data_IF_907674214421
#
_entry.id   IF_907674214421
#
_cell.length_a   1.000
_cell.length_b   1.000
_cell.length_c   1.000
_cell.angle_alpha   90.00
_cell.angle_beta   90.00
_cell.angle_gamma   90.00
#
_symmetry.space_group_name_H-M   'P 1'
#
loop_
_entity.id
_entity.type
_entity.pdbx_description
1 polymer ?
#
# COMPACT_ATOMS: atom_id res chain seq x y z
N UNK A 1 9.14 20.73 -20.85
CA UNK A 1 8.64 19.09 -21.10
C UNK A 1 8.12 18.96 -20.02
N UNK A 2 6.79 17.91 -19.96
CA UNK A 2 6.05 17.60 -18.68
C UNK A 2 6.69 16.71 -17.95
N UNK A 3 6.81 16.67 -16.95
CA UNK A 3 7.44 15.24 -16.13
C UNK A 3 6.58 14.37 -15.96
N UNK A 4 4.74 14.32 -15.58
CA UNK A 4 3.94 13.64 -15.31
C UNK A 4 3.80 12.70 -16.41
N UNK A 5 3.75 11.83 -16.29
CA UNK A 5 2.73 10.53 -17.13
C UNK A 5 1.54 11.67 -17.99
N UNK A 6 0.85 10.11 -18.76
CA UNK A 6 0.21 10.73 -19.40
C UNK A 6 -1.23 10.92 -18.48
N UNK A 7 -2.31 11.64 -18.87
CA UNK A 7 -4.00 12.04 -18.23
C UNK A 7 -3.96 10.22 -18.20
N UNK A 8 -4.21 9.46 -18.75
CA UNK A 8 -4.93 7.97 -18.17
C UNK A 8 -3.74 7.23 -17.89
N UNK A 9 -2.11 7.81 -17.25
CA UNK A 9 -1.68 7.04 -16.74
C UNK A 9 -1.78 6.97 -14.96
N UNK A 10 -2.12 8.98 -15.23
CA UNK A 10 -1.81 9.44 -13.75
C UNK A 10 -3.41 9.16 -13.15
N UNK A 11 -4.49 8.31 -14.08
CA UNK A 11 -5.82 7.98 -13.65
C UNK A 11 -5.80 6.12 -13.09
N UNK A 12 -4.81 5.91 -14.19
CA UNK A 12 -4.08 4.11 -13.86
C UNK A 12 -3.86 4.48 -12.31
N UNK A 13 -2.79 5.24 -12.20
CA UNK A 13 -2.14 4.65 -10.80
C UNK A 13 -2.78 5.30 -9.59
N UNK A 14 -3.68 6.18 -10.15
CA UNK A 14 -4.96 6.65 -8.75
C UNK A 14 -6.03 5.45 -8.87
N UNK A 15 -6.19 4.43 -9.51
CA UNK A 15 -6.93 3.54 -9.23
C UNK A 15 -6.30 2.39 -8.89
N UNK A 16 -5.11 2.33 -9.61
CA UNK A 16 -4.43 1.38 -8.86
C UNK A 16 -4.20 1.23 -7.16
N UNK A 17 -3.80 2.37 -6.72
CA UNK A 17 -3.17 2.73 -5.46
C UNK A 17 -4.88 3.16 -4.33
N UNK A 18 -5.48 3.46 -5.37
CA UNK A 18 -7.16 4.11 -4.05
C UNK A 18 -7.44 2.71 -4.18
N UNK A 19 -7.33 1.20 -4.90
CA UNK A 19 -7.76 0.20 -4.51
C UNK A 19 -7.17 -0.80 -3.97
N UNK A 20 -5.56 -0.33 -3.91
CA UNK A 20 -4.74 -1.62 -3.95
C UNK A 20 -5.00 -2.29 -2.15
N UNK A 21 -5.92 -1.86 -1.45
CA UNK A 21 -6.03 -2.05 0.41
C UNK A 21 -7.39 -2.73 0.18
N UNK A 22 -7.96 -2.83 -0.80
CA UNK A 22 -9.91 -3.49 -0.76
C UNK A 22 -9.71 -4.49 -0.08
N UNK A 23 -8.63 -5.29 -0.97
CA UNK A 23 -8.13 -6.92 -0.56
C UNK A 23 -8.01 -7.15 0.93
N UNK A 24 -6.88 -6.01 1.66
CA UNK A 24 -6.72 -6.38 2.56
C UNK A 24 -7.85 -6.09 4.16
N UNK A 25 -8.39 -6.95 3.85
CA UNK A 25 -9.65 -7.11 5.02
C UNK A 25 -9.88 -8.50 5.51
N UNK A 26 -9.79 -8.18 6.71
CA UNK A 26 -10.38 -9.98 7.51
C UNK A 26 -11.06 -9.55 8.51
N UNK A 27 -11.80 -10.80 9.25
CA UNK A 27 -12.88 -10.96 10.45
C UNK A 27 -12.19 -12.53 10.57
N UNK A 28 -12.62 -12.77 11.42
CA UNK A 28 -13.03 -14.40 12.39
C UNK A 28 -13.10 -15.22 11.51
N UNK A 29 -14.37 -14.94 10.20
CA UNK A 29 -14.99 -15.85 9.57
C UNK A 29 -14.35 -15.49 7.83
N UNK A 30 -14.06 -14.45 7.62
CA UNK A 30 -13.39 -14.29 6.27
C UNK A 30 -11.55 -14.21 5.89
N UNK A 31 -11.13 -14.15 5.13
CA UNK A 31 -9.95 -13.83 4.77
C UNK A 31 -10.03 -13.00 3.86
N UNK A 32 -8.60 -12.40 3.65
CA UNK A 32 -8.18 -11.28 2.92
C UNK A 32 -7.95 -11.71 1.63
N UNK A 33 -8.41 -11.45 0.47
CA UNK A 33 -7.98 -11.72 -0.94
C UNK A 33 -6.65 -11.16 -1.39
N UNK A 34 -6.02 -12.13 -0.77
CA UNK A 34 -4.20 -12.32 -0.77
C UNK A 34 -3.99 -12.22 -2.69
N UNK A 35 -4.68 -12.84 -3.28
CA UNK A 35 -4.39 -12.78 -4.66
C UNK A 35 -4.80 -11.73 -5.21
N UNK A 36 -5.73 -10.80 -4.92
CA UNK A 36 -5.94 -9.39 -5.49
C UNK A 36 -4.95 -8.63 -4.96
N UNK A 37 -4.80 -8.32 -3.19
CA UNK A 37 -3.36 -7.89 -3.41
C UNK A 37 -2.02 -8.04 -4.29
N UNK A 38 -1.35 -9.21 -4.09
CA UNK A 38 -0.63 -9.71 -4.38
C UNK A 38 -0.07 -9.14 -6.70
N UNK A 39 -1.70 -9.46 -6.89
CA UNK A 39 -1.50 -8.79 -8.19
C UNK A 39 -1.42 -7.91 -8.58
N UNK A 40 -1.27 -6.71 -8.29
CA UNK A 40 -0.48 -5.32 -7.56
C UNK A 40 0.90 -5.13 -8.01
N UNK A 41 1.48 -6.14 -7.34
CA UNK A 41 2.87 -6.54 -7.15
C UNK A 41 3.75 -6.48 -8.58
N UNK A 42 5.09 -6.02 -9.12
CA UNK A 42 5.30 -7.19 -9.38
C UNK A 42 6.23 -8.35 -8.70
N UNK A 43 6.44 -9.34 -9.21
CA UNK A 43 7.08 -10.61 -8.54
C UNK A 43 8.20 -10.75 -7.47
N UNK A 44 9.17 -9.48 -8.11
CA UNK A 44 10.26 -9.52 -7.45
C UNK A 44 10.39 -8.20 -6.50
N UNK A 45 8.79 -8.02 -6.17
CA UNK A 45 8.93 -6.49 -5.38
C UNK A 45 9.17 -6.40 -3.97
N UNK A 46 9.79 -5.54 -3.62
CA UNK A 46 10.42 -5.36 -2.04
C UNK A 46 9.66 -4.62 -1.11
N UNK A 47 9.20 -5.30 0.00
CA UNK A 47 8.35 -4.02 0.99
C UNK A 47 9.20 -3.72 2.14
N UNK A 48 9.16 -2.47 2.68
CA UNK A 48 9.80 -2.42 3.77
C UNK A 48 8.81 -1.95 4.85
N UNK A 49 8.54 -2.34 5.55
CA UNK A 49 7.63 -2.14 7.04
C UNK A 49 8.91 -1.35 7.72
N UNK A 50 7.78 -0.30 8.81
CA UNK A 50 8.19 0.90 9.60
C UNK A 50 9.43 0.04 10.80
N UNK A 51 9.70 -0.74 11.34
CA UNK A 51 10.68 -1.44 11.67
C UNK A 51 11.78 -0.81 11.17
N UNK A 52 13.08 -0.70 12.62
CA UNK A 52 14.05 -0.47 12.38
C UNK A 52 14.83 -1.79 12.99
N UNK A 53 15.92 -1.90 12.57
CA UNK A 53 16.75 -1.94 11.07
C UNK A 53 16.02 -2.19 9.78
N UNK A 54 15.98 -1.20 8.97
CA UNK A 54 15.13 -1.52 7.93
C UNK A 54 15.52 -2.63 7.07
N UNK A 55 14.48 -3.44 6.81
CA UNK A 55 14.55 -4.72 5.99
C UNK A 55 13.78 -5.34 5.36
N UNK A 56 14.32 -5.32 3.36
CA UNK A 56 13.57 -5.53 2.49
C UNK A 56 12.96 -7.48 2.87
N UNK A 57 11.13 -7.23 2.79
CA UNK A 57 10.57 -8.36 2.47
C UNK A 57 10.03 -8.74 1.32
N UNK A 58 9.92 -10.17 1.13
CA UNK A 58 9.36 -10.57 -0.39
C UNK A 58 7.56 -10.25 -0.42
N UNK A 59 7.11 -10.34 -1.00
CA UNK A 59 5.54 -10.01 -0.99
C UNK A 59 5.15 -11.92 -0.14
N UNK A 60 5.78 -12.93 -0.27
CA UNK A 60 4.97 -13.95 0.21
C UNK A 60 5.21 -13.83 1.74
N UNK A 61 6.75 -13.26 1.99
CA UNK A 61 7.03 -13.10 3.65
C UNK A 61 6.06 -12.04 4.29
N UNK A 62 5.73 -11.02 3.12
CA UNK A 62 4.53 -10.19 3.60
C UNK A 62 3.60 -10.78 3.88
N UNK A 63 3.04 -11.52 3.19
CA UNK A 63 1.39 -11.99 2.95
C UNK A 63 1.72 -13.28 4.54
N UNK A 64 2.66 -14.22 4.36
CA UNK A 64 2.62 -15.17 5.60
C UNK A 64 2.72 -14.52 7.06
N UNK A 65 3.71 -12.88 6.77
CA UNK A 65 3.16 -12.82 8.80
C UNK A 65 2.11 -11.90 8.43
N UNK A 66 1.24 -11.27 7.79
CA UNK A 66 0.02 -10.40 8.24
C UNK A 66 -0.96 -11.87 8.32
N UNK A 67 -0.93 -13.32 7.27
CA UNK A 67 -1.98 -14.42 7.62
C UNK A 67 -1.61 -15.33 9.52
N UNK A 68 -0.24 -15.23 9.51
CA UNK A 68 -0.10 -15.02 11.55
C UNK A 68 -1.00 -14.28 12.28
N UNK A 69 -0.37 -12.64 11.77
CA UNK A 69 -1.66 -11.62 12.68
C UNK A 69 -3.09 -12.20 12.77
N UNK A 70 -2.87 -12.27 11.30
CA UNK A 70 -4.51 -12.52 11.33
C UNK A 70 -5.56 -13.29 12.42
N UNK A 71 -4.61 -14.58 12.67
CA UNK A 71 -4.55 -15.84 13.21
C UNK A 71 -4.42 -15.38 14.92
N UNK A 72 -3.52 -14.30 15.12
CA UNK A 72 -3.46 -13.93 16.73
C UNK A 72 -3.99 -12.74 17.06
N UNK A 73 -3.28 -11.71 17.46
CA UNK A 73 -4.06 -10.56 18.23
C UNK A 73 -4.77 -9.81 17.71
N UNK A 74 -4.96 -9.75 15.65
CA UNK A 74 -5.63 -8.82 14.94
C UNK A 74 -6.80 -9.70 14.17
N UNK A 75 -7.50 -9.79 15.19
CA UNK A 75 -8.71 -10.59 14.42
C UNK A 75 -9.83 -9.92 13.44
N UNK A 76 -9.48 -9.08 13.22
CA UNK A 76 -10.61 -7.73 12.19
C UNK A 76 -9.57 -6.92 12.04
N UNK A 77 -9.69 -6.67 10.58
CA UNK A 77 -8.55 -5.42 9.91
C UNK A 77 -9.35 -4.79 8.94
N UNK A 78 -9.58 -3.86 8.68
CA UNK A 78 -9.53 -3.20 7.32
C UNK A 78 -8.52 -1.99 6.94
N UNK A 79 -8.47 -1.86 6.15
CA UNK A 79 -7.19 -0.50 5.53
C UNK A 79 -7.67 -0.12 4.21
N UNK A 80 -7.98 1.13 4.26
CA UNK A 80 -8.40 2.11 2.95
C UNK A 80 -7.77 3.08 2.92
N UNK A 81 -7.09 3.62 1.25
CA UNK A 81 -6.39 4.46 1.16
C UNK A 81 -7.29 5.85 1.13
N UNK A 82 -6.57 6.73 1.52
CA UNK A 82 -7.18 8.08 1.35
C UNK A 82 -6.38 8.76 0.39
N UNK A 83 -5.81 10.13 0.45
CA UNK A 83 -5.25 10.75 -0.64
C UNK A 83 -3.98 10.15 -0.79
N UNK A 84 -3.63 10.91 -1.81
CA UNK A 84 -2.67 10.40 -2.78
C UNK A 84 -1.78 11.80 -3.36
N UNK A 85 -0.60 11.56 -3.56
CA UNK A 85 0.46 12.53 -4.46
C UNK A 85 1.27 11.96 -5.78
N UNK A 86 1.28 11.85 -6.67
CA UNK A 86 1.67 11.19 -7.74
C UNK A 86 2.99 12.15 -8.87
N UNK A 87 3.82 11.19 -8.44
CA UNK A 87 4.77 12.45 -9.84
C UNK A 87 5.40 10.93 -10.58
N UNK A 88 5.21 11.09 -12.16
CA UNK A 88 5.22 9.81 -13.41
C UNK A 88 6.17 10.71 -14.36
N UNK A 89 6.77 9.90 -14.99
CA UNK A 89 7.72 10.49 -15.92
C UNK A 89 7.87 8.78 -17.31
N UNK A 90 6.61 8.93 -18.34
CA UNK A 90 6.98 7.99 -19.09
C UNK A 90 6.41 6.19 -18.40
N UNK A 91 7.19 5.66 -17.89
CA UNK A 91 6.97 4.34 -17.43
C UNK A 91 7.40 4.11 -15.93
N UNK A 92 7.81 5.30 -15.23
CA UNK A 92 8.05 4.90 -14.08
C UNK A 92 7.19 6.30 -12.59
N UNK A 93 6.80 5.77 -11.52
CA UNK A 93 6.51 6.64 -11.09
C UNK A 93 6.61 6.24 -9.90
N UNK A 94 6.67 7.62 -8.84
CA UNK A 94 6.10 7.38 -7.11
C UNK A 94 5.43 7.98 -6.88
N UNK A 95 4.65 7.48 -5.82
CA UNK A 95 3.74 8.01 -4.78
C UNK A 95 3.93 7.54 -3.64
N UNK A 96 3.46 9.17 -2.62
CA UNK A 96 2.97 9.23 -1.30
C UNK A 96 1.95 9.25 -1.26
N UNK A 97 0.95 8.06 -0.45
CA UNK A 97 -0.16 8.12 0.24
C UNK A 97 -0.61 8.05 1.45
N UNK A 98 -1.59 8.42 2.20
CA UNK A 98 -1.83 7.97 3.17
C UNK A 98 -3.06 7.08 3.74
N UNK A 99 -3.29 5.86 4.23
CA UNK A 99 -4.18 4.94 5.05
C UNK A 99 -4.65 4.86 5.90
N UNK A 100 -5.84 4.41 6.09
CA UNK A 100 -6.16 4.58 7.47
C UNK A 100 -6.70 2.47 7.77
N UNK A 101 -6.44 2.77 9.39
CA UNK A 101 -6.61 1.41 9.17
C UNK A 101 -7.67 1.08 10.60
N UNK A 102 -8.61 -0.11 10.46
CA UNK A 102 -9.25 -0.72 11.33
C UNK A 102 -8.91 -1.45 12.42
N UNK A 103 -8.74 -1.26 13.68
CA UNK A 103 -7.93 -2.99 13.91
C UNK A 103 -8.80 -3.31 15.04
N UNK A 104 -9.03 -4.73 15.19
CA UNK A 104 -10.23 -5.43 15.89
C UNK A 104 -11.24 -4.69 16.26
N UNK A 105 -12.11 -3.58 15.24
CA UNK A 105 -13.23 -3.13 15.43
C UNK A 105 -13.09 -1.79 16.56
N UNK A 106 -12.02 -1.40 16.84
CA UNK A 106 -11.77 -1.28 17.85
C UNK A 106 -11.02 0.69 17.75
N UNK A 107 -9.44 -0.06 16.99
CA UNK A 107 -8.56 0.68 16.85
C UNK A 107 -8.00 1.35 15.76
N UNK A 108 -7.88 2.82 15.69
CA UNK A 108 -7.81 3.25 14.09
C UNK A 108 -6.32 4.16 14.23
N UNK A 109 -5.23 3.41 13.39
CA UNK A 109 -4.33 4.16 12.69
C UNK A 109 -4.04 4.66 11.37
N UNK A 110 -3.09 5.10 11.13
CA UNK A 110 -2.74 5.75 9.66
C UNK A 110 -1.07 5.38 9.91
N UNK A 111 -1.18 4.78 8.30
CA UNK A 111 0.06 5.04 7.83
C UNK A 111 0.41 6.02 6.61
N UNK A 112 1.94 6.47 6.12
CA UNK A 112 1.92 6.62 5.20
C UNK A 112 3.04 6.02 4.19
N UNK A 113 2.38 5.74 3.09
CA UNK A 113 3.32 4.80 2.43
C UNK A 113 3.91 5.54 1.04
N UNK A 114 5.25 5.07 0.55
CA UNK A 114 5.78 5.51 -0.61
C UNK A 114 6.06 4.43 -1.34
N UNK A 115 5.78 4.67 -2.54
CA UNK A 115 5.27 3.25 -3.67
C UNK A 115 6.46 3.72 -5.10
N UNK A 116 7.02 2.68 -5.23
CA UNK A 116 7.43 2.71 -6.69
C UNK A 116 7.02 1.74 -7.69
N UNK A 117 6.57 2.61 -8.64
CA UNK A 117 5.94 2.00 -9.86
C UNK A 117 6.42 2.03 -10.86
N UNK A 118 5.91 0.94 -11.70
CA UNK A 118 7.00 0.63 -13.56
C UNK A 118 5.43 0.52 -14.31
N UNK A 119 5.48 0.85 -14.96
CA UNK A 119 4.54 0.27 -16.47
C UNK A 119 5.28 -0.23 -17.00
N UNK A 120 4.69 -1.87 -17.30
CA UNK A 120 4.87 -3.14 -17.86
C UNK A 120 4.15 -3.62 -18.79
N UNK A 121 4.37 -4.09 -19.97
CA UNK A 121 3.41 -4.73 -20.50
C UNK A 121 2.25 -4.00 -20.69
N UNK A 122 2.07 -2.27 -20.63
CA UNK A 122 0.98 -1.66 -20.55
C UNK A 122 0.23 -1.32 -18.78
N UNK A 123 0.98 -2.50 -17.94
CA UNK A 123 0.25 -1.93 -16.65
C UNK A 123 1.38 -1.19 -15.83
N UNK A 124 0.53 -1.01 -15.25
CA UNK A 124 1.40 -0.14 -13.85
C UNK A 124 1.31 -0.97 -12.87
N UNK A 125 2.49 -1.64 -12.08
CA UNK A 125 2.61 -2.30 -11.12
C UNK A 125 3.77 -1.89 -10.04
N UNK A 126 3.48 -2.53 -8.34
CA UNK A 126 4.51 -2.13 -7.67
C UNK A 126 5.62 -2.58 -7.57
N UNK A 127 6.71 -1.77 -7.35
CA UNK A 127 7.72 -2.65 -7.71
C UNK A 127 8.75 -2.56 -6.17
N UNK A 128 8.49 -1.51 -5.79
CA UNK A 128 9.20 -1.47 -4.11
C UNK A 128 7.93 -0.76 -3.35
N UNK A 129 7.85 -0.95 -1.92
CA UNK A 129 6.79 0.03 -1.28
C UNK A 129 7.59 -0.19 0.27
N UNK A 130 7.31 1.13 0.28
CA UNK A 130 7.66 1.19 1.79
C UNK A 130 6.40 1.79 2.69
N UNK A 131 6.63 1.65 3.94
CA UNK A 131 5.50 2.99 5.30
C UNK A 131 5.83 2.88 6.17
N UNK A 132 5.90 3.99 6.93
CA UNK A 132 6.22 4.50 8.43
C UNK A 132 4.59 4.96 9.00
N UNK A 133 4.31 4.76 10.32
CA UNK A 133 3.40 4.82 11.27
C UNK A 133 3.11 6.46 11.34
N UNK A 134 1.96 7.07 10.97
CA UNK A 134 1.80 8.27 11.61
C UNK A 134 1.45 8.26 13.03
N UNK A 135 1.86 9.41 13.48
CA UNK A 135 1.65 9.79 14.64
C UNK A 135 1.06 11.13 15.24
N UNK A 136 0.94 11.91 16.82
CA UNK A 136 0.82 12.67 16.77
C UNK A 136 1.84 14.17 16.64
N UNK A 137 3.21 13.78 16.55
CA UNK A 137 4.21 14.08 16.86
C UNK A 137 4.49 14.13 15.06
N UNK A 138 3.91 13.00 14.03
CA UNK A 138 4.32 13.12 12.36
C UNK A 138 2.74 12.65 12.26
N UNK A 139 2.18 13.79 12.29
CA UNK A 139 0.68 12.98 11.38
C UNK A 139 0.41 13.47 9.97
N UNK A 140 -0.17 12.49 9.91
CA UNK A 140 -0.51 12.39 8.30
C UNK A 140 -0.50 14.23 7.58
N UNK A 141 0.14 14.46 6.37
CA UNK A 141 0.05 15.67 5.82
C UNK A 141 -1.38 15.89 4.95
N UNK A 142 -2.03 16.87 5.78
CA UNK A 142 -3.00 17.36 5.53
C UNK A 142 -3.85 17.23 3.48
N UNK A 143 -2.96 17.34 2.77
CA UNK A 143 -2.84 17.10 1.05
C UNK A 143 -2.91 15.51 0.71
N UNK A 144 -2.78 14.63 1.89
CA UNK A 144 -2.59 13.54 1.90
C UNK A 144 -4.13 12.68 2.75
N UNK A 145 -4.67 13.61 3.56
CA UNK A 145 -5.93 13.00 4.49
C UNK A 145 -7.09 13.30 3.04
#
# INVERSE_FOLDING_TARGET
MDIRGSNDDEKAIRTLIGAHFQGLKWTPTTQADWLAFAADFLPDASLFPAARPARAKTLDEFIERMNGVAQGALRTFEERTLGMQILAFGNVAVVLSASEMMENEAEVNHDVHGYLLLKDEGEWRIAAHAWDQASEQMPVPEHLR
#
